data_IF_306594329121
#
_entry.id   IF_306594329121
#
_cell.length_a   1.000
_cell.length_b   1.000
_cell.length_c   1.000
_cell.angle_alpha   90.00
_cell.angle_beta   90.00
_cell.angle_gamma   90.00
#
_symmetry.space_group_name_H-M   'P 1'
#
loop_
_entity.id
_entity.type
_entity.pdbx_description
1 polymer ?
#
# COMPACT_ATOMS: atom_id res chain seq x y z
N UNK A 1 -11.24 26.98 2.75
CA UNK A 1 -11.65 27.61 2.18
C UNK A 1 -12.18 26.77 -0.09
N UNK A 2 -10.67 25.91 0.01
CA UNK A 2 -11.30 25.00 -1.10
C UNK A 2 -12.49 23.87 -1.06
N UNK A 3 -12.73 23.83 0.38
CA UNK A 3 -13.73 22.70 0.70
C UNK A 3 -15.34 23.61 0.53
N UNK A 4 -14.98 24.72 1.06
CA UNK A 4 -16.40 25.42 0.46
C UNK A 4 -16.82 26.03 -1.10
N UNK A 5 -15.81 26.25 -1.71
CA UNK A 5 -15.68 26.09 -2.95
C UNK A 5 -16.33 25.40 -4.11
N UNK A 6 -15.75 23.97 -3.31
CA UNK A 6 -16.68 22.95 -3.74
C UNK A 6 -17.77 22.12 -3.51
N UNK A 7 -18.05 22.55 -2.25
CA UNK A 7 -19.56 22.26 -1.91
C UNK A 7 -20.24 23.45 -2.26
N UNK A 8 -20.17 25.06 -3.03
CA UNK A 8 -20.69 26.00 -3.73
C UNK A 8 -20.74 25.88 -5.01
N UNK A 9 -19.74 25.23 -5.95
CA UNK A 9 -19.69 25.13 -7.17
C UNK A 9 -19.76 23.73 -7.82
N UNK A 10 -18.94 22.61 -7.06
CA UNK A 10 -19.20 21.30 -7.53
C UNK A 10 -17.64 21.20 -7.89
N UNK A 11 -16.72 22.31 -8.56
CA UNK A 11 -15.16 22.26 -8.92
C UNK A 11 -14.40 22.62 -7.66
N UNK A 12 -13.23 21.91 -8.21
CA UNK A 12 -11.85 22.48 -7.70
C UNK A 12 -10.83 22.93 -8.48
N UNK A 13 -10.24 24.03 -8.54
CA UNK A 13 -9.33 24.50 -9.18
C UNK A 13 -8.05 23.68 -9.24
N UNK A 14 -7.35 22.94 -10.41
CA UNK A 14 -6.02 22.04 -9.60
C UNK A 14 -5.08 22.80 -11.05
N UNK A 15 -3.71 22.40 -10.96
CA UNK A 15 -2.74 22.65 -12.01
C UNK A 15 -2.69 21.27 -13.19
N UNK A 16 -2.58 21.08 -14.28
CA UNK A 16 -2.45 20.09 -14.97
C UNK A 16 -1.20 19.97 -14.21
N UNK A 17 -1.01 18.42 -14.21
CA UNK A 17 0.35 17.86 -13.96
C UNK A 17 0.73 17.10 -14.97
N UNK A 18 2.56 17.07 -14.79
CA UNK A 18 3.36 15.92 -15.96
C UNK A 18 2.82 14.77 -15.38
N UNK A 19 3.15 13.47 -16.38
CA UNK A 19 2.96 12.35 -16.79
C UNK A 19 4.35 11.72 -16.76
N UNK A 20 4.39 10.67 -15.44
CA UNK A 20 5.17 9.73 -15.26
C UNK A 20 4.88 8.49 -15.68
N UNK A 21 5.75 7.73 -16.61
CA UNK A 21 5.51 6.37 -17.08
C UNK A 21 6.47 5.70 -16.01
N UNK A 22 5.88 4.61 -15.63
CA UNK A 22 6.77 4.03 -13.74
C UNK A 22 6.08 2.66 -15.31
N UNK A 23 7.39 1.90 -15.51
CA UNK A 23 7.39 0.70 -16.47
C UNK A 23 7.99 -0.35 -15.02
N UNK A 24 7.42 -1.08 -14.78
CA UNK A 24 8.13 -2.59 -13.79
C UNK A 24 7.97 -3.89 -14.42
N UNK A 25 9.27 -3.93 -14.98
CA UNK A 25 9.55 -5.22 -15.92
C UNK A 25 10.15 -6.14 -14.47
N UNK A 26 10.17 -7.18 -15.68
CA UNK A 26 10.10 -8.52 -14.88
C UNK A 26 8.90 -9.54 -14.15
N UNK A 27 8.89 -10.06 -13.34
CA UNK A 27 7.96 -10.97 -12.65
C UNK A 27 8.38 -10.97 -10.97
N UNK A 28 7.51 -10.56 -10.17
CA UNK A 28 7.12 -11.08 -8.70
C UNK A 28 7.58 -11.95 -7.87
N UNK A 29 8.75 -12.21 -7.23
CA UNK A 29 8.82 -13.74 -6.59
C UNK A 29 7.84 -14.13 -5.10
N UNK A 30 8.12 -15.26 -5.29
CA UNK A 30 7.18 -15.57 -3.78
C UNK A 30 7.53 -14.96 -3.03
N UNK A 31 6.34 -14.36 -2.02
CA UNK A 31 6.15 -13.61 -0.72
C UNK A 31 6.12 -12.11 -1.45
N UNK A 32 6.16 -11.76 -2.86
CA UNK A 32 6.56 -9.92 -2.62
C UNK A 32 5.02 -9.98 -3.54
N UNK A 33 4.51 -8.58 -3.22
CA UNK A 33 2.91 -8.27 -3.24
C UNK A 33 3.13 -6.93 -4.12
N UNK A 34 1.86 -6.51 -4.44
CA UNK A 34 2.07 -4.78 -4.82
C UNK A 34 2.15 -3.56 -3.85
N UNK A 35 2.30 -4.33 -3.24
CA UNK A 35 2.51 -3.31 -1.84
C UNK A 35 4.16 -3.24 -1.70
N UNK A 36 4.65 -3.92 -2.15
CA UNK A 36 6.17 -4.20 -1.97
C UNK A 36 6.91 -3.25 -3.32
N UNK A 37 5.96 -3.64 -4.12
CA UNK A 37 6.16 -2.70 -5.89
C UNK A 37 6.13 -1.01 -5.31
N UNK A 38 5.31 -0.51 -4.70
CA UNK A 38 5.14 0.65 -4.65
C UNK A 38 6.24 1.43 -3.55
N UNK A 39 6.42 0.28 -2.55
CA UNK A 39 7.50 0.69 -1.38
C UNK A 39 8.91 0.47 -2.35
N UNK A 40 9.01 -0.26 -2.94
CA UNK A 40 10.34 -0.13 -3.93
C UNK A 40 10.31 1.35 -4.78
N UNK A 41 9.04 1.83 -5.40
CA UNK A 41 9.14 2.88 -6.17
C UNK A 41 9.01 4.08 -5.16
N UNK A 42 8.72 4.05 -4.19
CA UNK A 42 9.23 5.53 -3.00
C UNK A 42 10.71 5.08 -2.75
N UNK A 43 10.80 4.28 -2.76
CA UNK A 43 12.63 4.63 -1.85
C UNK A 43 12.83 4.86 -3.28
N UNK A 44 12.80 4.55 -4.25
CA UNK A 44 13.70 4.93 -5.46
C UNK A 44 13.60 6.44 -5.61
N UNK A 45 12.63 6.59 -5.58
CA UNK A 45 12.10 8.49 -6.28
C UNK A 45 11.91 9.52 -5.05
N UNK A 46 11.89 8.88 -3.15
CA UNK A 46 11.28 9.06 -2.16
C UNK A 46 9.83 10.07 -2.44
N UNK A 47 9.63 10.28 -0.81
CA UNK A 47 8.43 10.56 -0.71
C UNK A 47 7.44 11.75 -1.58
N UNK A 48 8.45 12.48 -2.15
CA UNK A 48 8.24 14.01 -2.78
C UNK A 48 8.78 13.66 -3.91
N UNK A 49 9.29 12.27 -4.56
CA UNK A 49 9.22 12.26 -5.99
C UNK A 49 8.72 12.44 -6.85
N UNK A 50 7.18 12.23 -6.61
CA UNK A 50 5.45 12.46 -7.44
C UNK A 50 5.24 13.65 -7.52
N UNK A 51 5.53 14.36 -6.57
CA UNK A 51 5.57 16.11 -6.55
C UNK A 51 5.19 16.50 -8.21
N UNK A 52 3.91 17.35 -8.19
CA UNK A 52 3.65 17.91 -9.80
C UNK A 52 3.61 17.12 -10.80
N UNK A 53 3.61 15.56 -10.43
CA UNK A 53 3.05 14.51 -11.75
C UNK A 53 2.07 13.47 -11.19
N UNK A 54 0.92 12.75 -12.14
CA UNK A 54 0.52 11.66 -11.71
C UNK A 54 1.21 10.73 -12.69
N UNK A 55 1.16 9.50 -12.10
CA UNK A 55 1.69 8.26 -12.53
C UNK A 55 1.12 7.62 -13.10
N UNK A 56 1.65 6.74 -14.77
CA UNK A 56 1.08 5.86 -15.64
C UNK A 56 1.68 4.74 -15.08
N UNK A 57 1.09 3.58 -14.63
CA UNK A 57 1.96 2.25 -14.21
C UNK A 57 2.02 1.36 -15.80
N UNK A 58 3.08 0.86 -15.76
CA UNK A 58 2.71 0.12 -16.63
C UNK A 58 3.88 -1.47 -16.87
N UNK A 59 4.41 -2.21 -17.92
CA UNK A 59 5.46 -3.09 -17.47
C UNK A 59 4.97 -4.70 -17.30
N UNK A 60 5.84 -5.72 -17.21
CA UNK A 60 4.98 -7.11 -17.12
C UNK A 60 4.55 -6.89 -15.89
N UNK A 61 5.73 -7.24 -14.68
CA UNK A 61 4.93 -6.60 -13.71
C UNK A 61 3.20 -6.39 -13.19
N UNK A 62 3.30 -5.22 -13.70
CA UNK A 62 2.06 -4.18 -13.34
C UNK A 62 1.09 -5.33 -14.49
N UNK A 63 1.23 -6.00 -15.52
CA UNK A 63 -0.15 -6.19 -15.89
C UNK A 63 -0.10 -7.32 -15.62
N UNK A 64 0.47 -8.61 -14.79
CA UNK A 64 0.56 -9.58 -13.75
C UNK A 64 -0.50 -9.85 -12.46
N UNK A 65 -0.33 -8.60 -12.17
CA UNK A 65 -1.07 -8.09 -10.95
C UNK A 65 -2.84 -8.19 -11.54
N UNK A 66 -3.41 -8.64 -10.41
CA UNK A 66 -5.20 -8.53 -10.08
C UNK A 66 -5.48 -6.99 -9.84
N UNK A 67 -6.95 -6.86 -10.22
CA UNK A 67 -7.27 -5.92 -10.07
C UNK A 67 -6.78 -4.88 -8.63
N UNK A 68 -6.90 -5.91 -7.07
CA UNK A 68 -7.01 -5.76 -6.10
C UNK A 68 -5.61 -4.82 -6.22
N UNK A 69 -4.25 -5.32 -6.69
CA UNK A 69 -3.33 -5.00 -6.64
C UNK A 69 -2.81 -4.02 -7.05
N UNK A 70 -2.98 -3.55 -8.49
CA UNK A 70 -2.90 -2.25 -9.52
C UNK A 70 -3.86 -1.39 -8.43
N UNK A 71 -4.88 -1.49 -7.88
CA UNK A 71 -5.53 -0.75 -6.69
C UNK A 71 -4.68 0.22 -5.77
N UNK A 72 -3.62 -1.13 -5.07
CA UNK A 72 -2.97 -0.91 -4.03
C UNK A 72 -1.87 -0.12 -4.73
N UNK A 73 -1.02 -0.18 -5.69
CA UNK A 73 0.21 0.10 -6.32
C UNK A 73 -0.68 1.87 -6.74
N UNK A 74 -1.51 2.15 -7.01
CA UNK A 74 -2.30 3.23 -7.41
C UNK A 74 -2.26 4.28 -5.89
N UNK A 75 -3.22 3.73 -5.35
CA UNK A 75 -3.66 4.06 -4.28
C UNK A 75 -2.28 4.69 -3.56
N UNK A 76 -1.35 4.12 -3.33
CA UNK A 76 -0.06 4.58 -2.35
C UNK A 76 0.94 5.57 -3.26
N UNK A 77 0.60 6.16 -4.81
CA UNK A 77 1.30 6.53 -5.42
C UNK A 77 1.24 8.27 -4.69
N UNK A 78 0.20 8.40 -3.58
CA UNK A 78 0.22 9.24 -2.92
C UNK A 78 1.02 9.54 -1.83
N UNK A 79 1.75 8.47 -1.42
CA UNK A 79 2.34 8.22 -0.23
C UNK A 79 4.44 8.37 -0.94
N UNK A 80 4.22 8.32 -2.32
CA UNK A 80 5.47 9.11 -2.96
C UNK A 80 5.40 10.08 -3.80
N UNK A 81 4.39 11.40 -3.11
CA UNK A 81 4.14 12.50 -3.15
C UNK A 81 3.40 13.05 -4.71
N UNK A 82 3.00 11.70 -5.67
CA UNK A 82 2.05 11.81 -6.69
C UNK A 82 0.65 12.34 -6.73
N UNK A 83 0.44 12.87 -7.72
CA UNK A 83 -1.56 13.75 -7.56
C UNK A 83 -2.59 12.08 -7.24
N UNK A 84 -2.08 11.32 -8.81
CA UNK A 84 -2.55 10.36 -8.91
C UNK A 84 -1.73 9.20 -9.44
N UNK A 85 -2.12 7.73 -9.28
CA UNK A 85 -1.78 6.76 -10.11
C UNK A 85 -3.21 6.41 -10.67
N UNK A 86 -2.14 5.39 -12.07
CA UNK A 86 -3.16 5.25 -12.68
C UNK A 86 -2.44 3.78 -13.16
N UNK A 87 -3.42 2.61 -14.19
CA UNK A 87 -2.89 1.64 -15.21
C UNK A 87 -4.15 1.83 -15.98
N UNK A 88 -3.41 1.75 -17.30
CA UNK A 88 -4.29 1.29 -18.38
C UNK A 88 -5.38 0.50 -18.71
N UNK A 89 -6.66 0.60 -18.81
CA UNK A 89 -7.78 -0.66 -18.62
C UNK A 89 -7.31 -1.89 -19.83
N UNK A 90 -7.43 -2.96 -19.48
CA UNK A 90 -7.08 -4.12 -20.05
C UNK A 90 -8.00 -4.96 -19.92
N UNK A 91 -7.89 -6.37 -20.30
CA UNK A 91 -8.97 -7.70 -20.06
C UNK A 91 -9.11 -7.75 -18.52
N UNK A 92 -7.87 -7.23 -17.57
CA UNK A 92 -8.27 -7.53 -15.94
C UNK A 92 -8.67 -6.75 -15.57
N UNK A 93 -9.36 -5.09 -16.13
CA UNK A 93 -9.92 -4.15 -15.61
C UNK A 93 -10.94 -4.56 -16.13
N UNK A 94 -11.47 -4.91 -17.45
CA UNK A 94 -12.73 -5.24 -17.68
C UNK A 94 -13.18 -6.68 -17.27
N UNK A 95 -12.83 -7.92 -16.96
CA UNK A 95 -13.29 -8.93 -15.82
C UNK A 95 -13.88 -8.70 -14.52
N UNK A 96 -12.74 -7.48 -14.17
CA UNK A 96 -12.90 -6.94 -12.81
C UNK A 96 -14.08 -6.38 -12.84
N UNK A 97 -14.82 -5.69 -13.74
CA UNK A 97 -15.94 -4.88 -13.48
C UNK A 97 -17.34 -5.86 -13.85
N UNK A 98 -17.28 -6.56 -14.95
CA UNK A 98 -18.31 -7.39 -15.81
C UNK A 98 -19.10 -7.96 -14.71
N UNK A 99 -20.63 -7.85 -14.79
CA UNK A 99 -21.42 -7.88 -13.55
C UNK A 99 -21.30 -7.39 -12.30
N UNK A 100 -20.64 -6.32 -12.04
CA UNK A 100 -20.85 -5.30 -10.76
C UNK A 100 -22.01 -4.70 -11.00
N UNK A 101 -22.73 -4.30 -9.86
CA UNK A 101 -23.95 -3.78 -9.60
C UNK A 101 -24.09 -2.26 -10.09
N UNK A 102 -22.78 -1.54 -10.34
CA UNK A 102 -23.01 -0.29 -11.17
C UNK A 102 -21.69 -0.21 -12.71
N UNK A 103 -21.80 -1.28 -12.97
CA UNK A 103 -20.96 -1.81 -14.37
C UNK A 103 -22.47 -1.65 -15.20
N UNK A 104 -21.60 -1.13 -16.55
CA UNK A 104 -22.68 -1.58 -17.59
C UNK A 104 -23.22 -2.53 -17.94
N UNK A 105 -24.31 -2.97 -18.25
CA UNK A 105 -25.70 -4.23 -18.60
C UNK A 105 -24.41 -4.83 -20.06
N UNK A 106 -25.28 -6.19 -19.70
CA UNK A 106 -24.44 -7.02 -20.99
C UNK A 106 -24.59 -6.39 -22.37
N UNK A 107 -25.65 -5.79 -22.24
CA UNK A 107 -26.25 -5.15 -24.07
C UNK A 107 -25.11 -4.15 -24.55
N UNK A 108 -24.70 -3.14 -23.48
CA UNK A 108 -24.15 -2.20 -23.55
C UNK A 108 -22.39 -2.27 -23.65
N UNK A 109 -22.20 -3.47 -22.66
CA UNK A 109 -20.82 -3.90 -22.84
C UNK A 109 -19.93 -3.64 -23.36
N UNK A 110 -19.99 -4.19 -24.89
CA UNK A 110 -18.86 -3.83 -25.90
C UNK A 110 -18.72 -2.33 -26.14
N UNK A 111 -19.49 -1.15 -26.33
CA UNK A 111 -19.63 0.08 -26.54
C UNK A 111 -18.98 0.49 -25.29
N UNK A 112 -18.96 0.16 -24.15
CA UNK A 112 -18.32 0.69 -23.07
C UNK A 112 -16.39 0.32 -23.14
N UNK A 113 -16.76 -0.91 -23.24
CA UNK A 113 -15.02 -1.68 -23.76
C UNK A 113 -14.60 -1.09 -24.74
N UNK A 114 -14.84 -0.55 -25.76
CA UNK A 114 -14.31 -0.03 -27.01
C UNK A 114 -14.35 1.49 -26.37
N UNK A 115 -15.27 2.29 -25.74
CA UNK A 115 -14.29 3.71 -24.74
C UNK A 115 -13.53 3.31 -24.35
N UNK A 116 -13.24 2.42 -22.89
CA UNK A 116 -12.56 2.36 -22.28
C UNK A 116 -10.90 2.35 -23.11
N UNK A 117 -11.10 1.21 -23.98
CA UNK A 117 -9.89 1.38 -25.09
C UNK A 117 -9.37 2.40 -25.80
N UNK A 118 -10.66 3.25 -26.16
CA UNK A 118 -10.49 4.41 -26.90
C UNK A 118 -9.44 5.78 -26.10
N UNK A 119 -9.71 5.63 -24.66
CA UNK A 119 -9.02 6.72 -23.85
C UNK A 119 -7.75 5.89 -23.11
N UNK A 120 -7.47 4.70 -23.47
CA UNK A 120 -6.09 4.58 -23.35
C UNK A 120 -4.68 5.34 -23.61
N UNK A 121 -3.56 5.35 -23.12
CA UNK A 121 -2.71 6.25 -23.74
C UNK A 121 -2.06 5.49 -24.84
N UNK A 122 -1.97 6.30 -26.15
CA UNK A 122 -1.61 5.80 -27.25
C UNK A 122 -0.01 4.70 -27.07
N UNK A 123 0.25 3.99 -27.69
CA UNK A 123 1.44 3.08 -28.23
C UNK A 123 2.61 4.21 -28.27
N UNK A 124 2.69 5.02 -28.81
CA UNK A 124 3.53 5.97 -28.90
C UNK A 124 3.52 7.21 -27.97
N UNK A 125 2.98 7.29 -27.36
CA UNK A 125 2.30 8.55 -26.09
C UNK A 125 4.24 8.95 -25.42
N UNK A 126 4.11 10.41 -25.91
CA UNK A 126 5.08 10.88 -25.06
C UNK A 126 4.51 11.33 -23.38
N UNK A 127 5.55 10.87 -22.57
CA UNK A 127 5.96 10.92 -21.33
C UNK A 127 6.54 11.98 -20.72
N UNK A 128 6.51 12.98 -19.54
CA UNK A 128 7.26 14.12 -19.31
C UNK A 128 8.48 13.06 -18.43
N UNK A 129 8.27 12.37 -18.04
CA UNK A 129 9.29 11.36 -17.55
C UNK A 129 9.09 9.65 -17.64
N UNK A 130 10.23 8.88 -17.57
CA UNK A 130 9.94 7.66 -17.66
C UNK A 130 10.93 6.89 -16.21
N UNK A 131 9.93 5.93 -15.69
CA UNK A 131 11.34 5.45 -14.53
C UNK A 131 11.12 3.88 -14.71
N UNK A 132 11.90 3.09 -14.78
CA UNK A 132 12.19 1.52 -14.76
C UNK A 132 11.86 1.16 -13.97
N UNK A 133 11.96 0.27 -13.35
CA UNK A 133 11.95 -0.64 -12.06
C UNK A 133 11.79 -1.67 -12.49
N UNK A 134 13.35 -2.98 -12.07
CA UNK A 134 13.12 -4.28 -11.97
C UNK A 134 12.38 -5.14 -11.07
N UNK A 135 11.84 -5.78 -11.31
CA UNK A 135 11.00 -6.27 -10.30
C UNK A 135 11.73 -8.04 -9.87
N UNK A 136 12.44 -8.33 -10.91
CA UNK A 136 13.60 -9.65 -10.81
C UNK A 136 14.07 -9.29 -9.25
N UNK A 137 14.17 -10.70 -8.63
CA UNK A 137 14.99 -10.54 -7.54
C UNK A 137 14.52 -9.37 -6.52
N UNK A 138 12.90 -8.86 -6.77
CA UNK A 138 12.79 -8.00 -5.46
C UNK A 138 12.29 -8.89 -4.42
N UNK A 139 12.81 -8.35 -3.19
CA UNK A 139 12.58 -9.15 -1.35
C UNK A 139 11.46 -8.03 -1.44
N UNK A 140 10.30 -9.48 -0.15
CA UNK A 140 9.60 -8.23 0.81
C UNK A 140 10.38 -6.81 1.40
N UNK A 141 9.35 -5.78 1.24
CA UNK A 141 10.13 -4.48 1.69
C UNK A 141 9.34 -4.08 2.95
N UNK A 142 10.14 -3.50 3.81
CA UNK A 142 9.53 -3.51 5.10
C UNK A 142 10.21 -1.89 5.69
N UNK A 143 9.22 -1.11 6.34
CA UNK A 143 9.74 0.59 6.58
C UNK A 143 10.74 -0.05 8.00
N UNK A 144 11.80 0.50 7.94
CA UNK A 144 12.50 1.07 9.43
C UNK A 144 12.37 2.20 9.97
N UNK A 145 11.72 3.25 9.10
CA UNK A 145 11.63 4.76 10.00
C UNK A 145 10.00 5.08 10.13
N UNK A 146 9.95 6.28 10.19
CA UNK A 146 8.68 6.93 10.15
C UNK A 146 7.83 7.55 9.00
N UNK A 147 8.30 7.29 8.16
CA UNK A 147 7.45 7.63 6.47
C UNK A 147 7.39 6.21 5.82
N UNK A 148 6.92 6.29 4.78
CA UNK A 148 6.95 5.24 3.90
C UNK A 148 8.39 4.92 3.08
N UNK A 149 9.01 6.46 2.40
CA UNK A 149 10.25 6.67 2.02
C UNK A 149 11.88 5.84 2.89
N UNK A 150 11.48 5.76 4.06
CA UNK A 150 12.08 5.03 4.79
C UNK A 150 11.77 3.45 4.81
N UNK A 151 12.13 2.91 4.01
CA UNK A 151 11.49 1.46 3.68
C UNK A 151 13.33 0.75 2.65
N UNK A 152 13.22 -0.59 3.66
CA UNK A 152 14.82 -1.48 2.82
C UNK A 152 13.63 -3.14 2.81
N UNK A 153 14.30 -3.72 1.69
CA UNK A 153 14.42 -5.30 1.88
C UNK A 153 14.48 -5.51 2.85
N UNK A 154 13.22 -7.03 3.34
CA UNK A 154 13.40 -7.49 5.10
C UNK A 154 14.92 -8.10 5.57
N UNK A 155 15.51 -8.45 5.11
CA UNK A 155 16.78 -9.08 4.75
C UNK A 155 18.35 -8.12 3.97
N UNK A 156 17.39 -6.69 4.03
CA UNK A 156 19.62 -5.44 3.68
C UNK A 156 19.29 -4.92 4.87
N UNK A 157 20.31 -4.56 5.68
CA UNK A 157 20.78 -3.56 6.57
C UNK A 157 19.80 -2.03 6.40
N UNK A 158 19.53 -1.69 7.55
CA UNK A 158 19.40 -0.45 7.67
C UNK A 158 20.37 0.08 7.18
N UNK A 159 20.37 1.53 6.46
CA UNK A 159 21.36 2.55 6.03
C UNK A 159 22.00 3.43 7.25
N UNK A 160 23.20 3.17 7.55
CA UNK A 160 23.55 4.29 7.98
C UNK A 160 23.50 6.33 7.77
N UNK A 161 22.56 6.60 8.79
CA UNK A 161 22.51 8.37 8.47
C UNK A 161 24.05 9.21 7.90
N UNK A 162 25.50 8.91 8.33
CA UNK A 162 26.35 9.17 8.36
C UNK A 162 26.95 9.10 6.55
N UNK A 163 26.35 7.83 5.90
CA UNK A 163 26.14 7.66 4.72
C UNK A 163 25.80 8.31 3.54
N UNK A 164 24.51 9.33 3.76
CA UNK A 164 23.81 9.73 3.46
C UNK A 164 24.29 11.20 2.50
N UNK A 165 24.41 11.22 1.52
CA UNK A 165 24.95 12.89 1.11
C UNK A 165 24.20 13.73 1.32
N UNK A 166 22.64 13.75 1.08
CA UNK A 166 22.00 14.79 1.76
C UNK A 166 21.66 14.89 3.00
N UNK A 167 21.80 16.53 3.79
CA UNK A 167 21.49 16.81 4.81
C UNK A 167 20.09 16.89 5.42
N UNK A 168 19.16 17.02 4.80
CA UNK A 168 17.62 16.62 5.26
C UNK A 168 17.17 15.09 5.31
N UNK A 169 17.94 14.38 4.19
CA UNK A 169 17.23 12.74 4.32
C UNK A 169 18.43 12.55 5.49
N UNK A 170 19.56 12.70 5.73
CA UNK A 170 20.41 12.39 7.36
C UNK A 170 19.86 12.72 8.47
N UNK A 171 19.17 14.07 8.64
CA UNK A 171 18.77 14.46 9.56
C UNK A 171 17.29 13.72 10.07
N UNK A 172 16.33 13.33 8.76
CA UNK A 172 15.00 12.36 8.94
C UNK A 172 15.39 11.12 9.61
N UNK A 173 16.63 10.74 8.50
CA UNK A 173 17.17 9.46 9.24
C UNK A 173 17.03 9.25 10.34
N UNK A 174 18.10 10.41 11.33
CA UNK A 174 18.79 10.49 12.97
C UNK A 174 17.26 10.17 13.29
N UNK A 175 16.28 11.23 13.51
CA UNK A 175 15.13 11.81 13.87
C UNK A 175 14.17 10.10 13.51
N UNK A 176 14.39 9.56 12.83
CA UNK A 176 13.51 8.07 12.89
C UNK A 176 14.56 7.01 13.24
N UNK A 177 15.47 7.32 13.75
CA UNK A 177 16.46 6.21 14.18
C UNK A 177 16.43 6.11 15.62
N UNK A 178 16.11 7.57 16.38
CA UNK A 178 15.65 8.24 17.73
C UNK A 178 14.18 7.33 18.10
N UNK A 179 13.42 7.48 17.46
CA UNK A 179 12.08 7.19 17.69
C UNK A 179 11.78 5.72 17.28
N UNK A 180 11.96 5.27 16.16
CA UNK A 180 12.01 3.62 16.29
C UNK A 180 13.06 2.37 17.30
N UNK A 181 14.05 3.35 17.70
CA UNK A 181 15.75 2.41 18.28
C UNK A 181 16.05 1.58 18.29
N UNK A 182 16.72 2.08 16.71
CA UNK A 182 17.23 0.92 15.74
C UNK A 182 18.52 1.45 15.44
N UNK A 183 19.39 0.17 15.22
CA UNK A 183 21.01 0.85 14.95
C UNK A 183 21.29 0.69 13.47
N UNK A 184 22.30 1.70 12.77
CA UNK A 184 22.83 0.98 11.27
C UNK A 184 23.10 0.13 11.36
N UNK A 185 22.78 -0.72 9.73
CA UNK A 185 23.72 -2.13 9.75
C UNK A 185 22.61 -3.39 10.34
N UNK A 186 21.74 -3.16 11.05
CA UNK A 186 20.44 -3.90 11.42
C UNK A 186 20.00 -4.12 10.27
N UNK A 187 18.95 -5.38 10.17
CA UNK A 187 18.37 -5.49 9.05
C UNK A 187 16.68 -5.72 9.97
N UNK A 188 15.89 -5.72 9.24
CA UNK A 188 14.43 -5.84 9.68
C UNK A 188 14.10 -7.35 10.00
N UNK A 189 14.42 -8.44 9.33
CA UNK A 189 14.19 -9.57 9.81
C UNK A 189 14.20 -10.11 11.23
N UNK A 190 13.24 -10.84 11.99
CA UNK A 190 13.32 -11.28 12.82
C UNK A 190 12.97 -9.84 14.11
N UNK A 191 12.65 -8.41 13.63
CA UNK A 191 12.46 -7.39 14.67
C UNK A 191 11.11 -7.96 15.56
N UNK A 192 11.06 -7.68 16.78
CA UNK A 192 9.48 -7.91 17.54
C UNK A 192 8.99 -6.55 17.52
N UNK A 193 7.72 -7.53 18.10
CA UNK A 193 6.10 -6.42 17.57
C UNK A 193 5.41 -7.11 18.56
N UNK A 194 4.38 -6.01 19.26
CA UNK A 194 3.45 -6.17 20.23
C UNK A 194 2.50 -6.11 19.08
N UNK A 195 1.76 -5.35 18.17
CA UNK A 195 0.94 -5.93 17.70
C UNK A 195 1.14 -6.14 16.25
N UNK A 196 0.22 -7.28 15.38
CA UNK A 196 0.39 -7.42 13.88
C UNK A 196 -1.43 -6.73 13.77
N UNK A 197 -1.20 -6.05 12.69
CA UNK A 197 -2.40 -5.49 12.01
C UNK A 197 -2.66 -5.66 10.43
N UNK A 198 -3.69 -6.45 9.80
CA UNK A 198 -3.98 -6.30 8.74
C UNK A 198 -5.18 -5.86 8.74
N UNK A 199 -5.30 -4.90 7.33
CA UNK A 199 -6.21 -3.72 6.53
C UNK A 199 -5.71 -2.84 6.54
N UNK A 200 -6.14 -1.83 5.64
CA UNK A 200 -7.81 -1.57 6.00
C UNK A 200 -8.51 -1.32 4.19
N UNK A 201 -8.62 -0.58 3.93
CA UNK A 201 -8.82 -0.26 2.32
C UNK A 201 -8.26 -0.21 1.34
N UNK A 202 -6.77 0.04 1.45
CA UNK A 202 -6.43 -0.29 0.63
C UNK A 202 -4.98 -1.87 0.84
N UNK A 203 -4.87 -2.02 1.93
CA UNK A 203 -4.53 -3.95 2.05
C UNK A 203 -5.11 -4.38 3.16
N UNK A 204 -6.62 -4.92 2.50
CA UNK A 204 -7.45 -5.51 3.33
C UNK A 204 -8.74 -5.46 2.51
N UNK A 205 -8.34 -5.87 1.34
CA UNK A 205 -8.92 -6.68 0.45
C UNK A 205 -8.74 -7.99 0.41
N UNK A 206 -10.05 -9.06 -0.63
CA UNK A 206 -10.46 -10.52 -0.11
C UNK A 206 -9.25 -11.05 -0.51
N UNK A 207 -8.67 -10.77 -1.85
CA UNK A 207 -7.29 -10.66 -2.22
C UNK A 207 -5.99 -11.47 -0.79
N UNK A 208 -5.86 -10.11 -0.61
CA UNK A 208 -5.04 -9.78 0.78
C UNK A 208 -5.19 -10.66 2.15
N UNK A 209 -6.60 -11.03 2.27
CA UNK A 209 -7.11 -12.04 3.60
C UNK A 209 -6.60 -13.42 3.08
N UNK A 210 -7.09 -13.54 1.93
CA UNK A 210 -6.86 -15.24 1.02
C UNK A 210 -5.42 -15.43 1.19
N UNK A 211 -4.61 -14.47 0.87
CA UNK A 211 -3.20 -14.65 1.07
C UNK A 211 -2.86 -14.67 2.45
N UNK A 212 -3.03 -14.36 3.58
CA UNK A 212 -2.63 -14.09 4.69
C UNK A 212 -3.59 -15.43 5.60
N UNK A 213 -4.65 -15.57 5.24
CA UNK A 213 -5.01 -17.17 5.47
C UNK A 213 -4.29 -18.21 5.27
N UNK A 214 -4.10 -18.16 4.54
CA UNK A 214 -2.94 -19.43 3.20
C UNK A 214 -1.51 -19.52 4.43
N UNK A 215 -1.57 -18.32 4.52
CA UNK A 215 0.10 -18.57 5.67
C UNK A 215 -0.15 -18.90 7.08
N UNK A 216 -1.62 -18.18 7.59
CA UNK A 216 -2.00 -18.81 9.15
C UNK A 216 -2.50 -20.08 9.45
N UNK A 217 -3.02 -20.73 8.27
CA UNK A 217 -3.66 -22.14 8.52
C UNK A 217 -2.39 -22.64 9.15
N UNK A 218 -3.60 -23.29 10.07
CA UNK A 218 -2.50 -24.15 11.46
C UNK A 218 -1.27 -23.68 12.20
N UNK A 219 -1.95 -22.03 11.61
CA UNK A 219 -0.59 -21.78 13.01
C UNK A 219 -1.22 -20.75 13.68
N UNK A 220 -0.27 -20.34 14.83
CA UNK A 220 -0.95 -19.38 15.46
C UNK A 220 0.07 -18.61 15.74
N UNK A 221 -0.72 -16.61 16.81
CA UNK A 221 0.11 -15.97 16.60
C UNK A 221 0.62 -16.20 18.24
N UNK A 222 1.96 -15.59 18.51
CA UNK A 222 2.27 -15.40 19.96
C UNK A 222 1.47 -14.59 20.91
N UNK A 223 1.03 -15.52 22.17
CA UNK A 223 0.48 -15.27 23.26
C UNK A 223 1.21 -13.79 23.51
N UNK A 224 1.99 -12.90 23.30
CA UNK A 224 2.17 -11.42 23.95
C UNK A 224 2.10 -10.78 22.46
N UNK A 225 1.44 -10.65 21.50
CA UNK A 225 1.25 -10.13 20.50
C UNK A 225 -0.21 -10.07 20.53
N UNK A 226 -0.74 -8.62 20.01
CA UNK A 226 -2.09 -8.59 20.00
C UNK A 226 -2.49 -8.29 18.62
N UNK A 227 -2.99 -9.15 17.88
CA UNK A 227 -3.88 -9.75 16.22
C UNK A 227 -4.77 -9.31 15.76
N UNK A 228 -4.73 -8.01 15.28
CA UNK A 228 -5.91 -7.78 14.52
C UNK A 228 -6.16 -7.31 12.90
N UNK A 229 -7.40 -8.06 12.77
CA UNK A 229 -7.97 -8.40 11.64
C UNK A 229 -9.08 -7.26 11.18
N UNK A 230 -8.47 -6.47 10.01
CA UNK A 230 -9.97 -5.41 10.03
C UNK A 230 -10.01 -5.02 8.14
N UNK A 231 -11.32 -5.95 7.63
CA UNK A 231 -12.16 -5.50 6.33
C UNK A 231 -11.89 -4.09 5.81
N UNK A 232 -11.77 -4.13 4.43
CA UNK A 232 -11.51 -2.72 3.85
C UNK A 232 -13.10 -2.22 3.96
N UNK A 233 -14.39 -3.13 4.00
CA UNK A 233 -15.44 -2.53 3.48
C UNK A 233 -16.29 -3.86 4.14
N UNK A 234 -17.42 -3.40 4.06
CA UNK A 234 -18.48 -4.77 4.52
C UNK A 234 -18.57 -5.59 3.77
N UNK A 235 -18.39 -5.34 2.49
CA UNK A 235 -18.95 -5.98 1.40
C UNK A 235 -17.36 -7.22 1.37
N UNK A 236 -16.56 -6.57 1.46
CA UNK A 236 -14.80 -7.22 1.89
C UNK A 236 -15.47 -8.64 3.31
N UNK A 237 -15.55 -8.04 3.67
CA UNK A 237 -16.07 -8.66 5.61
C UNK A 237 -16.83 -9.77 4.92
N UNK A 238 -18.28 -9.26 4.43
CA UNK A 238 -19.25 -10.44 4.01
C UNK A 238 -18.81 -11.64 3.12
N UNK A 239 -18.13 -11.27 2.19
CA UNK A 239 -17.05 -12.15 1.65
C UNK A 239 -16.36 -13.28 2.25
N UNK A 240 -15.52 -12.45 2.91
CA UNK A 240 -14.34 -13.48 3.92
C UNK A 240 -14.88 -14.70 4.62
N UNK A 241 -16.41 -13.73 5.28
CA UNK A 241 -17.17 -14.72 6.04
C UNK A 241 -17.73 -15.87 5.46
N UNK A 242 -18.47 -15.32 3.99
CA UNK A 242 -19.09 -16.69 3.54
C UNK A 242 -17.59 -17.55 2.98
N UNK A 243 -16.73 -17.45 2.90
CA UNK A 243 -15.38 -18.21 2.53
C UNK A 243 -14.91 -18.94 3.60
N UNK A 244 -15.15 -18.54 5.13
CA UNK A 244 -14.52 -18.95 6.18
C UNK A 244 -13.09 -18.70 6.52
N UNK A 245 -12.89 -17.26 5.66
CA UNK A 245 -11.52 -16.93 6.06
C UNK A 245 -11.47 -16.32 7.91
N UNK A 246 -12.52 -15.58 8.23
CA UNK A 246 -12.70 -15.09 9.61
C UNK A 246 -12.19 -16.35 10.40
N UNK A 247 -12.69 -17.46 10.12
CA UNK A 247 -12.85 -18.43 10.92
C UNK A 247 -11.11 -19.11 10.65
N UNK A 248 -10.06 -19.04 9.98
CA UNK A 248 -8.88 -19.25 10.02
C UNK A 248 -8.29 -18.14 10.81
N UNK A 249 -8.26 -16.77 10.80
CA UNK A 249 -7.97 -15.69 11.39
C UNK A 249 -8.46 -15.97 13.28
N UNK A 250 -9.50 -16.21 13.22
CA UNK A 250 -9.96 -16.22 14.81
C UNK A 250 -9.03 -17.79 15.35
N UNK A 251 -9.14 -18.74 14.99
CA UNK A 251 -7.87 -20.23 15.53
C UNK A 251 -6.64 -19.08 15.02
N UNK A 252 -6.14 -18.83 14.66
CA UNK A 252 -4.75 -18.37 14.35
C UNK A 252 -4.39 -17.23 15.68
N UNK A 253 -5.71 -16.62 16.47
CA UNK A 253 -5.25 -15.90 17.49
C UNK A 253 -6.12 -14.51 17.26
N UNK A 254 -6.32 -13.90 15.42
CA UNK A 254 -6.82 -12.87 15.45
C UNK A 254 -7.79 -12.57 15.92
N UNK A 255 -8.07 -11.16 16.45
CA UNK A 255 -9.47 -10.32 16.58
C UNK A 255 -9.86 -9.89 14.89
N UNK A 256 -10.91 -10.66 14.72
CA UNK A 256 -12.00 -10.25 13.74
C UNK A 256 -13.06 -8.83 13.99
N UNK A 257 -12.51 -7.60 13.27
CA UNK A 257 -13.36 -6.54 13.90
C UNK A 257 -14.10 -6.10 11.93
N UNK A 258 -15.14 -5.17 12.39
CA UNK A 258 -15.44 -4.81 11.44
C UNK A 258 -14.80 -3.88 10.60
N UNK A 259 -15.67 -4.04 9.16
CA UNK A 259 -14.86 -2.84 8.67
C UNK A 259 -14.63 -1.28 8.77
N UNK A 260 -13.66 -1.23 8.82
CA UNK A 260 -13.29 0.65 9.12
C UNK A 260 -11.96 0.75 9.05
N UNK A 261 -11.31 2.05 10.03
CA UNK A 261 -10.55 2.28 9.78
C UNK A 261 -9.21 1.85 10.82
N UNK A 262 -9.57 1.32 12.51
CA UNK A 262 -9.38 0.95 13.60
C UNK A 262 -8.06 1.45 13.83
N UNK A 263 -7.28 0.95 13.93
CA UNK A 263 -5.49 0.69 14.16
C UNK A 263 -4.80 2.06 12.78
N UNK A 264 -5.20 2.16 11.79
CA UNK A 264 -4.86 2.79 10.77
C UNK A 264 -4.45 4.50 10.97
N UNK A 265 -6.08 4.94 11.98
CA UNK A 265 -6.02 6.09 13.05
C UNK A 265 -6.11 5.71 14.31
N UNK A 266 -5.65 5.33 14.46
CA UNK A 266 -6.11 5.18 15.91
C UNK A 266 -7.69 5.18 16.61
N UNK A 267 -8.59 4.25 15.72
CA UNK A 267 -9.84 4.87 15.67
C UNK A 267 -10.79 3.65 16.48
N UNK A 268 -11.87 3.86 16.75
CA UNK A 268 -12.76 2.74 17.98
C UNK A 268 -11.88 1.80 19.00
N UNK A 269 -11.31 3.01 19.77
CA UNK A 269 -10.39 2.33 20.90
C UNK A 269 -8.92 1.20 20.15
N UNK A 270 -9.34 1.07 19.42
CA UNK A 270 -7.28 0.24 18.63
C UNK A 270 -6.56 0.98 18.24
N UNK A 271 -5.78 1.47 18.88
CA UNK A 271 -4.61 2.32 19.51
C UNK A 271 -3.65 1.57 20.11
N UNK A 272 -2.31 2.17 19.72
CA UNK A 272 -1.12 1.69 20.12
C UNK A 272 -0.69 2.66 21.31
N UNK A 273 -0.12 1.65 21.94
CA UNK A 273 0.53 2.17 23.71
C UNK A 273 1.62 2.81 22.99
N UNK A 274 2.18 3.39 24.42
CA UNK A 274 3.47 4.19 24.20
C UNK A 274 4.31 2.65 24.13
N UNK A 275 5.02 3.08 23.52
CA UNK A 275 6.71 1.80 23.00
C UNK A 275 6.16 0.77 22.96
N UNK A 276 5.05 0.78 22.42
CA UNK A 276 4.90 -0.79 21.38
C UNK A 276 5.02 -0.68 20.31
N UNK A 277 5.14 -1.51 19.38
CA UNK A 277 5.75 -1.96 18.12
C UNK A 277 4.99 -2.51 16.96
N UNK A 278 4.27 -2.25 16.39
CA UNK A 278 3.15 -2.84 15.28
C UNK A 278 3.66 -2.92 13.97
N UNK A 279 3.40 -4.27 13.39
CA UNK A 279 3.93 -4.25 11.95
C UNK A 279 2.23 -4.09 11.49
N UNK A 280 1.50 -3.34 9.96
CA UNK A 280 0.95 -3.23 9.83
C UNK A 280 1.34 -3.17 8.38
N UNK A 281 0.11 -3.45 7.54
CA UNK A 281 -0.53 -3.76 6.19
C UNK A 281 -0.87 -2.49 5.89
N UNK A 282 -1.07 -1.14 6.88
CA UNK A 282 -1.79 0.13 6.37
C UNK A 282 -0.45 1.14 5.44
N UNK A 283 -0.83 2.15 4.97
CA UNK A 283 -0.33 3.20 4.32
C UNK A 283 1.10 3.74 4.62
N UNK A 284 0.78 3.88 5.92
CA UNK A 284 1.26 5.23 6.47
C UNK A 284 1.71 4.68 7.67
N UNK A 285 3.32 5.39 8.18
CA UNK A 285 3.62 5.22 10.03
C UNK A 285 4.34 6.80 10.42
N UNK A 286 3.40 7.68 10.29
CA UNK A 286 4.05 9.09 10.65
C UNK A 286 3.77 8.85 12.67
N UNK A 287 4.62 9.31 12.91
CA UNK A 287 4.33 9.26 14.80
C UNK A 287 3.20 9.72 15.61
N UNK A 288 2.62 9.01 15.88
CA UNK A 288 1.22 9.19 16.75
C UNK A 288 0.03 9.51 15.68
N UNK A 289 0.09 9.00 15.02
CA UNK A 289 -1.02 8.11 13.62
C UNK A 289 -2.04 7.53 13.93
N UNK A 290 -0.80 6.12 14.73
CA UNK A 290 -1.62 4.85 15.29
C UNK A 290 -2.13 5.37 16.76
N UNK A 291 -2.10 6.14 17.13
CA UNK A 291 -2.10 6.39 19.19
C UNK A 291 -0.86 7.01 19.31
N UNK A 292 -0.20 6.18 20.33
CA UNK A 292 0.71 6.90 21.30
C UNK A 292 1.99 7.65 20.53
N UNK A 293 2.19 8.98 20.85
CA UNK A 293 3.27 9.31 20.24
C UNK A 293 4.65 8.99 19.96
N UNK A 294 4.96 8.01 21.29
CA UNK A 294 6.05 6.92 21.39
C UNK A 294 5.94 5.53 20.99
N UNK A 295 4.26 4.93 20.24
CA UNK A 295 4.25 4.20 19.89
C UNK A 295 4.97 4.04 18.30
N UNK A 296 5.54 2.63 18.16
CA UNK A 296 6.08 2.72 16.79
C UNK A 296 5.29 1.91 15.55
N UNK A 297 5.83 1.81 14.34
CA UNK A 297 5.16 1.31 13.30
C UNK A 297 6.05 1.14 12.30
N UNK A 298 6.13 -0.11 11.99
CA UNK A 298 6.78 -0.49 10.45
C UNK A 298 5.34 -1.13 9.42
N UNK A 299 5.67 -0.82 8.33
CA UNK A 299 4.64 -1.19 7.16
C UNK A 299 5.27 -2.06 6.38
N UNK A 300 4.51 -3.22 6.31
CA UNK A 300 4.88 -4.13 5.16
C UNK A 300 3.89 -4.97 4.25
#
# INVERSE_FOLDING_TARGET
>A
TQIRDVLATGCIAAEKQKVRRIDVTGSLGDGVYAKDVILKIIQDLGVDGGVGHVYEYGGEAIRELDMEGRLAVCNMSIEGGARAGYVNPDETTYEYLKGREYAPDEAEWDEYVDYWESIRSDDDAEYDDVVGIDADGLAPMVTWGINPGQVVAVDEPIPDPEAMADDTARKAARKAFDHMDHSPGNTMQGYDVDVAFLGTCTNGRLSDFREAARILEGREVDDDVWALAVPGSETVRTQCEAEGLDEVFREAGFEWRRAGCSMCLAMNDDSLGAGEVRASSSNRNFIGRQGDKDGRTVLM
#
